data_IF_785001605622
#
_entry.id   IF_785001605622
#
_cell.length_a   1.000
_cell.length_b   1.000
_cell.length_c   1.000
_cell.angle_alpha   90.00
_cell.angle_beta   90.00
_cell.angle_gamma   90.00
#
_symmetry.space_group_name_H-M   'P 1'
#
loop_
_entity.id
_entity.type
_entity.pdbx_description
1 polymer ?
#
# COMPACT_ATOMS: atom_id res chain seq x y z
N UNK A 1 -22.92 26.65 -3.31
CA UNK A 1 -21.95 25.93 -4.03
C UNK A 1 -20.25 25.61 -2.94
N UNK A 2 -20.19 24.00 -3.12
CA UNK A 2 -19.08 23.38 -2.59
C UNK A 2 -18.92 22.33 -3.31
N UNK A 3 -17.72 22.71 -3.53
CA UNK A 3 -17.30 21.16 -4.96
C UNK A 3 -17.45 19.27 -3.77
N UNK A 4 -18.14 19.06 -5.09
CA UNK A 4 -18.43 17.62 -4.09
C UNK A 4 -17.09 16.93 -5.06
N UNK A 5 -16.04 17.13 -3.69
CA UNK A 5 -14.89 16.14 -4.23
C UNK A 5 -15.49 14.71 -4.06
N UNK A 6 -15.18 14.07 -5.56
CA UNK A 6 -15.64 13.16 -5.36
C UNK A 6 -14.61 11.85 -4.76
N UNK A 7 -15.23 11.71 -3.44
CA UNK A 7 -14.90 10.57 -2.37
C UNK A 7 -15.24 9.35 -2.90
N UNK A 8 -14.33 8.79 -3.88
CA UNK A 8 -14.19 7.74 -4.26
C UNK A 8 -13.72 6.97 -3.47
N UNK A 9 -13.43 7.05 -2.36
CA UNK A 9 -12.87 6.49 -1.12
C UNK A 9 -13.91 6.29 -0.10
N UNK A 10 -14.16 5.44 0.30
CA UNK A 10 -15.12 5.74 1.24
C UNK A 10 -14.66 4.86 2.54
N UNK A 11 -14.82 4.72 4.10
CA UNK A 11 -13.66 4.09 4.76
C UNK A 11 -14.11 2.61 4.72
N UNK A 12 -15.20 2.26 4.02
CA UNK A 12 -15.68 0.94 4.18
C UNK A 12 -15.37 0.03 2.58
N UNK A 13 -14.75 0.62 1.61
CA UNK A 13 -14.77 0.58 0.54
C UNK A 13 -13.12 0.46 0.27
N UNK A 14 -12.95 -1.45 0.04
CA UNK A 14 -11.64 -1.59 0.07
C UNK A 14 -10.39 -0.84 -1.21
N UNK A 15 -9.48 -0.74 -1.35
CA UNK A 15 -8.74 0.10 -2.00
C UNK A 15 -7.63 -0.75 -2.42
N UNK A 16 -6.39 -0.25 -3.55
CA UNK A 16 -5.34 -1.21 -3.33
C UNK A 16 -4.26 0.22 -2.50
N UNK A 17 -3.71 -0.50 -1.82
CA UNK A 17 -2.41 0.49 -1.32
C UNK A 17 -1.03 0.19 -1.42
N UNK A 18 -0.22 0.96 -1.63
CA UNK A 18 1.20 0.32 -1.40
C UNK A 18 2.21 0.79 -0.40
N UNK A 19 2.34 0.58 0.38
CA UNK A 19 2.93 0.87 1.47
C UNK A 19 4.49 0.79 1.68
N UNK A 20 5.43 1.48 1.86
CA UNK A 20 6.89 1.48 1.89
C UNK A 20 7.86 1.68 3.11
N UNK A 21 8.36 0.28 3.82
CA UNK A 21 9.20 0.67 5.00
C UNK A 21 10.57 0.52 5.04
N UNK A 22 11.20 0.53 6.03
CA UNK A 22 12.81 0.60 5.41
C UNK A 22 13.60 -1.42 5.75
N UNK A 23 14.05 -1.83 5.23
CA UNK A 23 14.51 -2.52 6.04
C UNK A 23 14.07 -3.93 5.00
N UNK A 24 14.03 -4.81 5.72
CA UNK A 24 13.34 -6.22 5.49
C UNK A 24 12.40 -6.57 6.47
N UNK A 25 11.12 -6.31 6.04
CA UNK A 25 9.93 -6.91 7.00
C UNK A 25 9.52 -8.08 6.48
N UNK A 26 9.53 -8.78 8.05
CA UNK A 26 9.17 -10.53 8.20
C UNK A 26 7.78 -11.03 7.26
N UNK A 27 8.24 -12.01 6.38
CA UNK A 27 6.78 -12.56 5.39
C UNK A 27 6.02 -13.07 6.45
N UNK A 28 6.00 -13.17 7.45
CA UNK A 28 4.48 -13.44 8.60
C UNK A 28 3.68 -12.24 8.37
N UNK A 29 4.02 -11.36 7.86
CA UNK A 29 3.22 -9.67 7.33
C UNK A 29 2.09 -10.39 5.99
N UNK A 30 2.52 -11.45 5.30
CA UNK A 30 1.89 -11.29 4.00
C UNK A 30 0.68 -12.70 4.77
N UNK A 31 0.61 -13.29 5.73
CA UNK A 31 0.12 -14.40 6.47
C UNK A 31 -0.95 -13.80 6.78
N UNK A 32 -1.29 -12.92 7.46
CA UNK A 32 -2.08 -12.04 7.96
C UNK A 32 -3.50 -11.68 7.31
N UNK A 33 -3.33 -11.64 5.67
CA UNK A 33 -3.43 -11.04 4.54
C UNK A 33 -3.51 -11.35 2.74
N UNK A 34 -4.10 -12.93 2.60
CA UNK A 34 -4.03 -13.13 1.08
C UNK A 34 -3.49 -11.91 -0.04
N UNK A 35 -4.51 -11.38 0.56
CA UNK A 35 -4.11 -10.00 -0.93
C UNK A 35 -2.85 -9.43 -0.62
N UNK A 36 -2.41 -9.60 0.05
CA UNK A 36 -0.79 -8.76 0.45
C UNK A 36 0.07 -8.96 -0.44
N UNK A 37 0.81 -8.68 -0.96
CA UNK A 37 1.63 -9.08 -1.65
C UNK A 37 3.28 -8.01 -0.96
N UNK A 38 4.74 -8.92 -0.69
CA UNK A 38 5.80 -8.29 0.21
C UNK A 38 6.57 -8.46 -1.37
N UNK A 39 7.35 -7.47 -1.48
CA UNK A 39 8.22 -7.39 -2.12
C UNK A 39 9.77 -6.01 -1.86
N UNK A 40 10.75 -7.33 -1.39
CA UNK A 40 11.49 -6.14 -1.06
C UNK A 40 12.48 -5.27 -2.63
N UNK A 41 12.69 -4.64 -2.01
CA UNK A 41 13.91 -3.62 -3.18
C UNK A 41 14.86 -3.09 -2.33
N UNK A 42 15.83 -2.37 -3.38
CA UNK A 42 16.91 -1.52 -2.55
C UNK A 42 16.57 -0.17 -3.36
N UNK A 43 16.44 1.18 -2.68
CA UNK A 43 16.67 2.26 -3.12
C UNK A 43 17.80 3.16 -4.06
N UNK A 44 17.44 3.92 -4.74
CA UNK A 44 18.86 4.12 -5.66
C UNK A 44 19.86 4.60 -4.93
N UNK A 45 19.90 4.77 -3.53
CA UNK A 45 21.19 4.97 -2.52
C UNK A 45 21.83 3.59 -1.91
N UNK A 46 21.06 2.55 -1.97
CA UNK A 46 21.32 0.99 -2.07
C UNK A 46 20.52 0.69 -0.61
N UNK A 47 19.44 1.62 0.16
CA UNK A 47 19.38 1.38 1.06
C UNK A 47 18.29 0.34 1.09
N UNK A 48 17.96 -0.91 1.67
CA UNK A 48 16.71 -2.04 1.79
C UNK A 48 15.39 -0.99 1.67
N UNK A 49 14.67 -1.32 1.26
CA UNK A 49 13.21 -1.25 1.21
C UNK A 49 12.66 -2.24 1.57
N UNK A 50 11.71 -2.24 2.05
CA UNK A 50 9.98 -3.37 1.48
C UNK A 50 8.89 -2.64 1.30
N UNK A 51 8.27 -3.36 0.21
CA UNK A 51 7.01 -2.68 -0.63
C UNK A 51 5.84 -3.79 -0.34
N UNK A 52 5.04 -3.53 0.08
CA UNK A 52 3.84 -3.98 0.61
C UNK A 52 2.67 -3.65 -0.49
N UNK A 53 1.91 -4.14 -1.51
CA UNK A 53 0.99 -3.63 -2.47
C UNK A 53 -0.07 -4.55 -2.01
N UNK A 54 -1.43 -4.26 -1.45
CA UNK A 54 -2.30 -5.12 -0.81
C UNK A 54 -3.77 -4.09 -1.13
N UNK A 55 -5.11 -4.93 -1.03
CA UNK A 55 -6.35 -4.79 -1.13
C UNK A 55 -6.87 -4.66 0.47
N UNK A 56 -7.09 -2.77 1.05
CA UNK A 56 -7.33 -2.77 1.83
C UNK A 56 -8.59 -1.82 2.30
N UNK A 57 -9.32 -2.16 3.08
CA UNK A 57 -9.71 -0.99 3.57
C UNK A 57 -9.33 -0.19 4.47
N UNK A 58 -10.26 1.01 5.02
CA UNK A 58 -9.14 1.90 5.52
C UNK A 58 -8.92 1.46 7.25
N UNK A 59 -10.22 0.44 7.48
CA UNK A 59 -9.92 -0.13 9.22
C UNK A 59 -8.46 -0.98 8.92
N UNK A 60 -8.38 -1.77 8.25
CA UNK A 60 -7.42 -2.84 7.60
C UNK A 60 -5.99 -2.10 7.85
N UNK A 61 -5.98 -0.94 6.69
CA UNK A 61 -4.91 0.02 6.82
C UNK A 61 -4.60 0.57 8.25
N UNK A 62 -5.39 1.07 8.52
CA UNK A 62 -4.97 1.96 10.09
C UNK A 62 -4.35 0.61 11.43
N UNK A 63 -5.19 -0.37 11.13
CA UNK A 63 -4.14 -1.75 11.91
C UNK A 63 -3.36 -2.63 11.60
N UNK A 64 -2.96 -2.07 9.93
CA UNK A 64 -1.40 -2.05 9.36
C UNK A 64 -0.24 -1.57 10.05
N UNK A 65 -0.85 0.23 9.52
CA UNK A 65 -0.13 1.34 9.90
C UNK A 65 0.33 1.04 11.94
N UNK A 66 -0.35 1.04 12.68
CA UNK A 66 -0.43 0.80 14.10
C UNK A 66 0.12 -0.35 14.46
N UNK A 67 0.32 -1.17 14.00
CA UNK A 67 1.59 -2.28 13.93
C UNK A 67 2.71 -2.01 13.38
N UNK A 68 2.87 -1.16 12.54
CA UNK A 68 4.19 -0.82 12.12
C UNK A 68 5.00 0.00 13.21
N UNK A 69 4.06 1.01 13.71
CA UNK A 69 4.59 2.15 14.66
C UNK A 69 4.93 1.10 15.49
N UNK A 70 4.19 0.10 16.08
CA UNK A 70 4.61 -0.59 17.62
C UNK A 70 5.42 -1.58 17.59
N UNK A 71 6.22 -1.92 16.42
CA UNK A 71 7.15 -2.73 15.99
C UNK A 71 8.12 -1.37 15.64
N UNK A 72 8.59 0.09 16.03
CA UNK A 72 9.42 0.83 15.97
C UNK A 72 10.04 0.74 14.15
N UNK A 73 9.11 0.42 13.15
CA UNK A 73 9.37 0.24 11.54
C UNK A 73 9.18 1.90 10.96
N UNK A 74 9.76 3.00 11.12
CA UNK A 74 9.23 3.90 10.14
C UNK A 74 8.26 3.66 9.18
N UNK A 75 7.57 4.41 9.31
CA UNK A 75 6.94 4.55 7.70
C UNK A 75 7.52 5.66 6.38
N UNK A 76 8.06 5.10 5.27
CA UNK A 76 8.43 5.72 3.98
C UNK A 76 7.71 6.41 3.86
N UNK A 77 5.98 5.87 3.08
CA UNK A 77 5.56 5.85 2.18
C UNK A 77 3.89 5.08 2.30
N UNK A 78 2.73 5.99 2.25
CA UNK A 78 1.20 5.37 1.56
C UNK A 78 1.47 5.63 0.21
N UNK A 79 0.59 4.94 0.07
CA UNK A 79 -0.12 5.62 -1.15
C UNK A 79 -0.86 4.51 -2.16
N UNK A 80 -2.33 5.34 -2.40
CA UNK A 80 -3.84 4.74 -3.08
C UNK A 80 -3.54 4.87 -4.25
N UNK A 81 -3.21 3.63 -4.93
CA UNK A 81 -3.13 3.06 -5.86
C UNK A 81 -5.09 2.99 -6.50
N UNK A 82 -5.33 3.84 -7.46
CA UNK A 82 -6.27 4.37 -7.83
C UNK A 82 -6.13 2.75 -9.33
N UNK A 83 -6.71 2.15 -9.17
CA UNK A 83 -6.66 0.76 -10.21
C UNK A 83 -7.67 1.94 -11.43
N UNK A 84 -7.23 2.72 -12.14
CA UNK A 84 -7.53 2.89 -13.12
C UNK A 84 -6.94 2.45 -14.65
N UNK A 85 -8.36 2.29 -14.81
CA UNK A 85 -7.97 1.31 -16.61
C UNK A 85 -7.02 2.56 -17.40
N UNK A 86 -5.51 1.92 -17.25
CA UNK A 86 -5.28 2.36 -18.87
C UNK A 86 -4.77 0.94 -19.34
N UNK A 87 -5.33 0.60 -20.79
CA UNK A 87 -5.97 1.20 -21.95
C UNK A 87 -4.94 -0.01 -22.99
N UNK A 88 -5.61 -0.38 -24.13
CA UNK A 88 -5.36 -1.32 -24.94
C UNK A 88 -3.92 -1.16 -25.94
N UNK A 89 -2.87 -1.42 -25.53
CA UNK A 89 -1.82 -1.24 -26.60
C UNK A 89 -2.33 -1.76 -28.02
N UNK A 90 -3.04 -0.73 -28.61
CA UNK A 90 -3.21 -1.03 -30.13
C UNK A 90 -1.30 -0.82 -30.61
N UNK A 91 -0.79 -1.54 -31.19
CA UNK A 91 0.20 -1.00 -32.28
C UNK A 91 0.47 -2.66 -32.32
N UNK A 92 0.86 -3.05 -34.11
CA UNK A 92 0.60 -2.16 -35.22
C UNK A 92 0.25 -3.46 -36.16
#
# INVERSE_FOLDING_TARGET
MAEQCKHQLTLYQPAVYQITVPGHLDPSWVVWDKQITMTAKREEDGTPVTILTGTLDQAALQGFLRRLYALGLPLISVIHIKTGTKRRKSQS
#
